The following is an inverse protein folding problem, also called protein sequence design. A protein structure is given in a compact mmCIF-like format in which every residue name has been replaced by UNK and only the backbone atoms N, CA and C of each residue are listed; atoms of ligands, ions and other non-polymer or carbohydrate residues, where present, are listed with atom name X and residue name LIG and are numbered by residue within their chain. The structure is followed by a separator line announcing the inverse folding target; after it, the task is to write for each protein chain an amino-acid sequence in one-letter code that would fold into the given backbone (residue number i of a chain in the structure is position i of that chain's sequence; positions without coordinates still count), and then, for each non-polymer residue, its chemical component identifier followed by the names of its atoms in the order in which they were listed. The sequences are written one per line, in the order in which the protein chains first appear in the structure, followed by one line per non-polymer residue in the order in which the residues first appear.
data_IF_578832628110
#
_entry.id   IF_578832628110
#
_cell.length_a   1.000
_cell.length_b   1.000
_cell.length_c   1.000
_cell.angle_alpha   90.00
_cell.angle_beta   90.00
_cell.angle_gamma   90.00
#
_symmetry.space_group_name_H-M   'P 1'
#
loop_
_entity.id
_entity.type
_entity.pdbx_description
1 polymer ?
#
# COMPACT_ATOMS: atom_id res chain seq x y z
N UNK A 1 13.41 -4.25 -11.59
CA UNK A 1 13.14 -3.22 -12.57
C UNK A 1 12.10 -2.59 -12.39
N UNK A 2 11.39 -2.66 -10.89
CA UNK A 2 9.87 -1.96 -11.02
C UNK A 2 10.10 -0.90 -9.20
N UNK A 3 10.80 -0.53 -8.70
CA UNK A 3 11.22 0.47 -7.66
C UNK A 3 11.13 1.61 -7.68
N UNK A 4 12.14 2.46 -8.48
CA UNK A 4 12.53 3.77 -8.76
C UNK A 4 11.12 4.52 -9.35
N UNK A 5 10.44 3.66 -10.06
CA UNK A 5 8.81 4.68 -10.15
C UNK A 5 8.31 4.70 -9.55
N UNK A 6 7.86 3.76 -8.24
CA UNK A 6 7.02 3.92 -7.29
C UNK A 6 7.20 5.40 -6.72
N UNK A 7 8.36 5.38 -5.78
CA UNK A 7 8.88 6.74 -5.14
C UNK A 7 8.53 7.95 -6.04
N UNK A 8 8.79 7.86 -7.59
CA UNK A 8 8.88 9.22 -8.33
C UNK A 8 7.31 9.51 -8.34
N UNK A 9 6.51 8.38 -8.54
CA UNK A 9 5.00 8.40 -8.68
C UNK A 9 4.03 9.10 -7.68
N UNK A 10 5.24 8.66 -6.54
CA UNK A 10 4.27 9.46 -4.95
C UNK A 10 4.74 11.08 -5.15
N UNK A 11 5.61 11.65 -5.47
CA UNK A 11 6.46 12.38 -5.06
C UNK A 11 5.81 13.28 -6.36
N UNK A 12 5.43 12.82 -7.72
CA UNK A 12 5.15 13.65 -8.64
C UNK A 12 4.01 14.19 -8.66
N UNK A 13 3.21 13.31 -8.01
CA UNK A 13 1.69 13.38 -7.71
C UNK A 13 1.52 14.30 -6.46
N UNK A 14 2.22 14.28 -5.19
CA UNK A 14 2.61 15.33 -4.55
C UNK A 14 2.63 16.66 -4.83
N UNK A 15 3.94 16.96 -5.42
CA UNK A 15 3.97 18.40 -6.23
C UNK A 15 3.12 18.70 -7.04
N UNK A 16 2.39 17.87 -7.89
CA UNK A 16 1.12 18.13 -8.66
C UNK A 16 0.05 18.71 -7.66
N UNK A 17 -0.33 17.40 -6.91
CA UNK A 17 -1.76 18.06 -6.36
C UNK A 17 -1.32 17.58 -4.86
N UNK A 18 -0.88 18.90 -4.21
CA UNK A 18 -0.34 18.58 -2.67
C UNK A 18 -1.24 18.49 -1.70
N UNK A 19 -2.65 18.67 -2.20
CA UNK A 19 -3.68 18.35 -0.85
C UNK A 19 -3.95 16.67 -0.77
N UNK A 20 -3.02 15.51 -1.61
CA UNK A 20 -3.29 14.33 -1.33
C UNK A 20 -2.41 13.78 -0.39
N UNK A 21 -1.69 14.64 -0.02
CA UNK A 21 -0.58 13.89 0.98
C UNK A 21 -1.76 13.71 2.22
N UNK A 22 -2.75 14.27 2.78
CA UNK A 22 -3.44 13.73 3.89
C UNK A 22 -4.32 12.36 3.27
N UNK A 23 -4.02 11.80 2.07
CA UNK A 23 -4.03 10.48 1.97
C UNK A 23 -3.15 9.50 2.09
N UNK A 24 -1.80 9.73 2.55
CA UNK A 24 -0.86 8.94 2.48
C UNK A 24 0.37 9.17 3.75
N UNK A 25 -0.12 10.20 4.00
CA UNK A 25 0.72 11.15 5.41
C UNK A 25 0.37 9.76 6.41
N UNK A 26 -0.28 9.15 6.84
CA UNK A 26 -0.72 7.99 8.29
C UNK A 26 0.61 6.57 7.20
N UNK A 27 0.28 6.67 5.84
CA UNK A 27 1.10 5.04 5.40
C UNK A 27 3.00 5.56 5.40
N UNK A 28 2.56 6.95 4.94
CA UNK A 28 4.65 6.38 4.30
C UNK A 28 5.20 8.03 5.41
N UNK A 29 6.27 7.00 5.48
CA UNK A 29 7.53 8.15 6.48
C UNK A 29 8.95 8.09 5.49
N UNK A 30 9.13 9.18 6.10
CA UNK A 30 10.92 9.47 4.82
C UNK A 30 11.76 8.28 4.63
N UNK A 31 11.99 7.70 6.00
CA UNK A 31 12.76 6.32 6.14
C UNK A 31 12.62 5.29 5.24
N UNK A 32 10.81 5.46 4.27
CA UNK A 32 10.88 4.58 3.80
C UNK A 32 11.33 4.36 2.21
N UNK A 33 11.82 5.82 1.49
CA UNK A 33 12.73 6.01 0.20
C UNK A 33 13.94 5.41 0.05
N UNK A 34 14.30 5.00 -0.74
CA UNK A 34 15.29 4.58 -1.42
C UNK A 34 16.68 5.13 -0.74
N UNK A 35 16.59 6.90 -1.30
CA UNK A 35 17.61 7.69 -1.60
C UNK A 35 17.48 8.94 -0.60
N UNK A 36 18.32 9.67 -0.44
CA UNK A 36 18.26 10.54 0.84
C UNK A 36 17.90 11.50 0.46
N UNK A 37 18.22 11.68 -1.15
CA UNK A 37 17.03 13.19 -1.61
C UNK A 37 15.57 12.51 -1.90
N UNK A 38 14.92 11.45 -2.17
CA UNK A 38 13.55 11.18 -2.11
C UNK A 38 12.83 11.28 -0.90
N UNK A 39 13.84 10.71 -0.09
CA UNK A 39 13.38 11.29 1.56
C UNK A 39 13.17 12.30 2.22
N UNK A 40 14.77 12.97 1.39
CA UNK A 40 14.60 14.39 2.56
C UNK A 40 13.26 15.22 1.46
N UNK A 41 12.82 15.18 0.64
CA UNK A 41 11.77 15.37 -0.16
C UNK A 41 10.29 15.26 0.54
N UNK A 42 10.27 13.75 0.56
CA UNK A 42 9.14 13.69 1.49
C UNK A 42 9.09 14.00 2.73
N UNK A 43 10.13 14.27 3.06
CA UNK A 43 10.24 14.70 4.98
C UNK A 43 9.58 16.61 4.68
N UNK A 44 10.57 17.45 3.60
CA UNK A 44 10.12 18.23 3.35
C UNK A 44 8.57 19.16 3.31
N UNK A 45 7.99 17.94 2.79
CA UNK A 45 6.33 18.00 2.53
C UNK A 45 5.56 17.69 3.52
N UNK A 46 5.82 16.35 4.37
CA UNK A 46 5.69 16.25 5.78
C UNK A 46 5.76 17.19 6.15
N UNK A 47 6.51 18.08 6.69
CA UNK A 47 6.78 19.21 7.31
C UNK A 47 5.86 20.68 7.12
N UNK A 48 5.85 20.45 5.80
CA UNK A 48 4.92 21.38 4.97
C UNK A 48 3.53 21.55 5.24
N UNK A 49 3.39 19.98 5.37
CA UNK A 49 1.74 19.51 5.71
C UNK A 49 1.75 20.08 7.23
N UNK A 50 1.90 19.37 8.03
CA UNK A 50 2.27 19.76 9.46
C UNK A 50 2.39 21.24 9.51
N UNK A 51 2.35 22.24 8.69
CA UNK A 51 2.55 23.63 9.42
C UNK A 51 1.34 24.41 8.33
N UNK A 52 0.52 23.56 7.86
CA UNK A 52 -0.70 23.67 7.00
C UNK A 52 -0.24 24.65 6.08
N UNK A 53 0.69 24.68 5.32
CA UNK A 53 1.38 25.48 3.95
C UNK A 53 1.25 24.32 3.25
N UNK A 54 0.93 24.85 2.03
CA UNK A 54 0.16 24.22 0.59
C UNK A 54 1.69 23.67 0.04
N UNK A 55 1.60 22.46 -0.70
CA UNK A 55 2.76 21.76 -1.35
C UNK A 55 2.68 22.11 -2.62
N UNK A 56 3.06 22.54 -3.74
CA UNK A 56 4.01 22.83 -4.98
C UNK A 56 5.11 22.94 -5.31
N UNK A 57 5.51 22.96 -6.84
CA UNK A 57 6.76 22.99 -7.33
C UNK A 57 7.42 24.27 -6.48
N UNK A 58 7.03 25.47 -6.14
CA UNK A 58 7.80 26.38 -6.08
C UNK A 58 8.18 26.84 -4.85
N UNK A 59 6.98 26.30 -3.49
CA UNK A 59 7.21 26.33 -2.39
C UNK A 59 8.17 24.86 -2.19
N UNK A 60 7.62 23.76 -2.50
CA UNK A 60 8.43 23.22 -1.90
C UNK A 60 10.48 23.07 -2.29
N UNK A 61 10.59 23.81 -3.93
CA UNK A 61 12.22 24.18 -4.52
C UNK A 61 12.40 25.04 -3.34
N UNK A 62 11.83 26.08 -2.82
CA UNK A 62 12.27 26.65 -2.13
C UNK A 62 12.74 26.02 -0.53
N UNK A 63 11.61 25.21 0.34
CA UNK A 63 12.22 24.67 0.76
C UNK A 63 13.33 23.20 0.91
N UNK A 64 13.26 23.02 -0.12
CA UNK A 64 14.30 22.06 -0.25
C UNK A 64 15.82 22.46 -0.26
N UNK A 65 15.50 24.08 -1.32
CA UNK A 65 17.06 24.54 -1.62
C UNK A 65 18.06 24.56 -0.71
N UNK A 66 19.14 24.13 -1.38
CA UNK A 66 20.60 24.22 -0.83
C UNK A 66 20.74 22.18 -0.03
N UNK A 67 19.85 21.53 -0.32
CA UNK A 67 19.99 19.82 0.39
C UNK A 67 21.01 19.79 -1.06
N UNK A 68 22.15 19.17 -0.12
CA UNK A 68 22.96 18.74 -0.98
C UNK A 68 22.67 17.42 -1.98
N UNK A 69 21.66 16.47 -1.29
CA UNK A 69 21.25 15.71 -1.89
C UNK A 69 20.61 16.00 -3.09
N UNK A 70 19.26 16.77 -2.94
CA UNK A 70 18.43 17.20 -3.93
C UNK A 70 19.45 18.26 -5.01
N UNK A 71 19.75 19.14 -4.85
CA UNK A 71 20.89 19.60 -5.64
C UNK A 71 21.68 18.65 -6.47
N UNK A 72 22.41 17.45 -6.05
CA UNK A 72 23.09 16.29 -6.67
C UNK A 72 21.66 15.75 -7.93
N UNK A 73 21.16 16.15 -6.92
CA UNK A 73 20.20 15.33 -8.78
C UNK A 73 18.98 16.14 -9.42
N UNK A 74 19.54 17.45 -9.72
CA UNK A 74 19.43 18.42 -10.19
C UNK A 74 18.39 19.49 -9.99
N UNK A 75 17.96 19.42 -8.68
CA UNK A 75 17.72 20.79 -7.68
C UNK A 75 16.15 20.51 -8.06
N UNK A 76 15.37 22.20 -8.58
CA UNK A 76 14.40 22.87 -8.94
C UNK A 76 14.24 21.72 -10.65
N UNK A 77 14.85 21.29 -11.31
CA UNK A 77 14.63 20.90 -12.58
C UNK A 77 14.17 19.36 -12.08
N UNK A 78 14.87 18.40 -11.63
CA UNK A 78 14.67 17.20 -10.89
C UNK A 78 13.44 17.19 -10.14
N UNK A 79 12.58 18.03 -9.52
CA UNK A 79 11.00 18.17 -8.93
C UNK A 79 10.54 18.15 -10.03
N UNK A 80 10.57 19.31 -10.83
CA UNK A 80 9.76 19.60 -12.06
C UNK A 80 9.77 18.57 -13.19
N UNK A 81 10.96 17.31 -13.62
CA UNK A 81 10.53 16.60 -14.03
C UNK A 81 9.48 15.21 -13.07
N UNK A 82 9.68 15.14 -12.07
CA UNK A 82 8.99 14.18 -11.23
C UNK A 82 7.40 14.78 -11.40
N UNK A 83 7.15 16.29 -11.50
CA UNK A 83 5.54 16.51 -11.20
C UNK A 83 5.47 16.14 -12.99
N UNK A 84 5.95 15.99 -13.88
CA UNK A 84 5.72 15.42 -14.93
C UNK A 84 5.00 14.66 -15.45
N UNK A 85 5.72 13.34 -14.22
CA UNK A 85 6.19 11.86 -14.76
C UNK A 85 5.06 11.48 -13.23
N UNK A 86 3.64 11.44 -13.47
CA UNK A 86 2.97 10.58 -12.14
C UNK A 86 1.73 9.95 -13.22
N UNK A 87 1.12 8.90 -12.12
CA UNK A 87 -0.11 8.62 -12.67
C UNK A 87 -0.86 9.02 -11.79
N UNK A 88 -2.22 9.77 -12.09
CA UNK A 88 -3.32 10.26 -11.53
C UNK A 88 -4.30 8.93 -10.88
N UNK A 89 -4.78 8.84 -9.47
CA UNK A 89 -5.66 8.41 -9.24
C UNK A 89 -4.95 7.39 -7.85
N UNK A 90 -3.65 6.65 -8.48
CA UNK A 90 -2.88 5.52 -8.03
C UNK A 90 -1.82 5.71 -6.80
N UNK A 91 -2.18 7.18 -6.02
CA UNK A 91 -1.18 7.80 -5.14
C UNK A 91 -0.97 6.27 -3.84
N UNK A 92 -2.27 6.30 -3.17
CA UNK A 92 -2.22 5.36 -1.97
C UNK A 92 -1.99 4.26 -2.78
N UNK A 93 -2.25 3.28 -3.79
CA UNK A 93 -1.85 1.84 -4.20
C UNK A 93 -0.12 2.21 -3.98
N UNK A 94 0.86 3.04 -4.63
CA UNK A 94 1.92 3.40 -4.98
C UNK A 94 2.66 3.57 -3.10
N UNK A 95 1.65 4.18 -2.40
CA UNK A 95 2.18 4.29 -1.51
C UNK A 95 2.43 2.97 0.03
N UNK A 96 1.23 2.07 -0.49
CA UNK A 96 0.99 0.93 -0.17
C UNK A 96 2.13 -0.45 -0.29
N UNK A 97 2.45 -0.11 -1.66
CA UNK A 97 3.53 -0.90 -2.69
C UNK A 97 4.94 -0.67 -1.87
N UNK A 98 5.41 0.69 -1.72
CA UNK A 98 6.50 1.37 -1.30
C UNK A 98 6.45 1.21 0.45
N UNK A 99 5.40 1.08 1.29
CA UNK A 99 5.57 0.45 2.62
C UNK A 99 5.66 -1.22 2.85
N UNK A 100 5.08 -2.26 1.63
CA UNK A 100 5.35 -3.17 1.53
C UNK A 100 6.91 -3.32 1.47
N UNK A 101 7.18 -2.83 0.65
CA UNK A 101 9.03 -3.21 -0.03
C UNK A 101 9.66 -2.54 1.21
N UNK A 102 9.49 -1.42 1.99
CA UNK A 102 10.03 -1.18 3.10
C UNK A 102 9.95 -2.29 4.59
N UNK A 103 8.69 -2.49 4.75
CA UNK A 103 8.39 -3.86 5.45
C UNK A 103 9.46 -4.98 5.44
N UNK A 104 9.43 -5.33 3.86
CA UNK A 104 10.07 -6.47 3.27
C UNK A 104 11.69 -6.39 3.55
N UNK A 105 12.67 -4.95 3.94
CA UNK A 105 13.82 -4.69 3.48
C UNK A 105 14.13 -4.72 5.11
N UNK A 106 13.07 -3.90 5.72
CA UNK A 106 13.57 -4.45 7.31
C UNK A 106 13.16 -5.93 8.39
N UNK A 107 12.78 -6.78 7.48
CA UNK A 107 12.86 -8.15 7.72
C UNK A 107 13.98 -8.77 7.12
N UNK A 108 14.50 -8.49 6.14
CA UNK A 108 15.60 -8.99 5.87
C UNK A 108 17.28 -8.46 6.70
N UNK A 109 16.67 -7.33 6.43
CA UNK A 109 17.89 -6.78 7.70
C UNK A 109 18.04 -7.60 9.23
N UNK A 110 16.67 -7.40 9.71
CA UNK A 110 17.08 -8.28 10.87
C UNK A 110 17.44 -9.37 11.14
N UNK A 111 16.48 -10.34 9.36
CA UNK A 111 17.04 -11.90 9.40
C UNK A 111 18.79 -11.55 9.29
N UNK A 112 19.53 -10.73 8.80
CA UNK A 112 21.17 -10.28 8.27
C UNK A 112 21.37 -10.12 10.11
N UNK A 113 20.62 -9.49 10.81
CA UNK A 113 21.16 -9.32 12.43
C UNK A 113 21.10 -10.76 13.12
N UNK A 114 20.23 -11.52 13.07
CA UNK A 114 20.20 -12.87 13.95
C UNK A 114 21.73 -13.89 13.36
N UNK A 115 21.77 -13.62 11.64
CA UNK A 115 22.80 -14.66 11.17
C UNK A 115 23.87 -13.93 11.50
N UNK A 116 24.47 -12.96 12.06
CA UNK A 116 25.68 -12.08 12.53
C UNK A 116 25.73 -12.48 14.09
N UNK A 117 24.95 -12.55 14.68
CA UNK A 117 24.90 -13.17 16.17
C UNK A 117 25.00 -14.34 16.63
N UNK A 118 24.89 -15.23 15.50
CA UNK A 118 24.89 -16.87 15.39
C UNK A 118 26.75 -17.17 14.69
N UNK A 119 26.85 -16.29 13.82
CA UNK A 119 27.92 -16.54 13.16
C UNK A 119 29.08 -15.91 14.00
N UNK A 120 29.11 -14.92 15.35
CA UNK A 120 29.99 -14.52 15.83
C UNK A 120 29.63 -15.36 17.27
N UNK A 121 28.68 -16.09 17.36
CA UNK A 121 28.51 -16.96 18.93
C UNK A 121 28.08 -16.47 19.74
N UNK A 122 26.98 -15.59 19.60
CA UNK A 122 26.49 -14.87 20.64
C UNK A 122 25.67 -16.02 21.13
N UNK A 123 25.16 -15.43 22.37
CA UNK A 123 24.39 -16.21 23.69
C UNK A 123 22.99 -16.54 23.00
N UNK A 124 22.19 -17.65 23.34
CA UNK A 124 20.60 -17.77 22.31
C UNK A 124 19.96 -16.78 23.33
N UNK A 125 20.41 -16.67 24.20
CA UNK A 125 19.46 -15.17 25.28
C UNK A 125 19.03 -14.01 24.10
N UNK A 126 20.52 -13.74 23.66
CA UNK A 126 20.59 -12.62 22.86
C UNK A 126 20.01 -12.59 21.73
N UNK A 127 20.11 -14.05 20.65
CA UNK A 127 19.85 -14.13 19.58
C UNK A 127 18.72 -14.46 19.73
N UNK A 128 17.26 -14.82 20.39
CA UNK A 128 16.48 -15.05 20.58
C UNK A 128 15.59 -13.39 21.16
N UNK A 129 16.58 -12.71 21.74
CA UNK A 129 16.38 -11.32 21.84
C UNK A 129 16.08 -10.20 20.50
N UNK A 130 16.82 -10.53 19.91
CA UNK A 130 17.00 -9.92 18.14
C UNK A 130 15.73 -10.44 17.42
N UNK A 131 15.70 -11.92 17.33
CA UNK A 131 13.85 -12.55 17.05
C UNK A 131 13.28 -11.65 17.24
N UNK A 132 12.59 -11.43 18.66
CA UNK A 132 11.59 -10.88 18.95
C UNK A 132 11.53 -9.36 18.53
N UNK A 133 12.65 -8.80 18.83
CA UNK A 133 12.66 -7.48 18.11
C UNK A 133 12.24 -7.37 17.00
N UNK A 134 12.99 -8.04 16.48
CA UNK A 134 12.25 -7.70 14.73
C UNK A 134 10.83 -8.15 14.02
N UNK A 135 10.72 -9.56 14.81
CA UNK A 135 9.22 -9.93 15.10
C UNK A 135 8.33 -8.54 15.05
N UNK A 136 8.82 -7.98 16.42
CA UNK A 136 7.86 -7.03 17.52
C UNK A 136 7.65 -5.70 16.13
N UNK A 137 8.95 -5.56 15.51
CA UNK A 137 9.46 -4.34 14.69
C UNK A 137 8.56 -4.36 13.24
N UNK A 138 8.59 -5.35 12.56
CA UNK A 138 7.73 -5.81 11.53
C UNK A 138 6.08 -5.96 11.69
N UNK A 139 5.57 -6.61 13.03
CA UNK A 139 4.26 -6.97 12.78
C UNK A 139 3.60 -4.81 13.26
N UNK A 140 4.29 -4.33 14.14
CA UNK A 140 3.97 -2.30 14.55
C UNK A 140 3.86 -1.67 13.28
N UNK A 141 5.15 -2.05 12.25
CA UNK A 141 4.64 -1.40 10.73
C UNK A 141 3.91 -2.02 9.55
N UNK A 142 2.99 -3.24 10.15
CA UNK A 142 2.13 -3.52 9.07
C UNK A 142 0.89 -2.87 9.70
N UNK A 143 1.09 -2.41 11.05
CA UNK A 143 -0.28 -1.74 11.30
C UNK A 143 -0.54 -0.43 10.90
N UNK A 144 -1.03 0.19 9.42
CA UNK A 144 -1.58 0.68 9.09
C UNK A 144 -2.95 1.58 9.92
N UNK A 145 -3.09 2.68 10.15
CA UNK A 145 -4.11 3.68 11.40
C UNK A 145 -5.43 3.16 10.17
N UNK A 146 -6.28 2.32 10.29
CA UNK A 146 -7.66 1.81 9.74
C UNK A 146 -7.56 0.70 9.07
N UNK A 147 -6.40 -0.33 8.35
CA UNK A 147 -6.27 -1.30 7.96
C UNK A 147 -5.89 -2.56 8.99
N UNK A 148 -5.81 -2.25 9.89
CA UNK A 148 -6.39 -3.95 11.05
C UNK A 148 -7.98 -3.68 10.88
N UNK A 149 -7.90 -4.36 9.57
CA UNK A 149 -9.20 -5.45 9.46
C UNK A 149 -9.45 -6.33 10.20
N UNK A 150 -9.55 -6.46 11.32
CA UNK A 150 -9.88 -7.57 12.57
C UNK A 150 -10.48 -8.79 11.67
N UNK A 151 -10.08 -9.54 11.64
CA UNK A 151 -10.55 -11.35 11.21
C UNK A 151 -12.36 -11.11 11.04
N UNK A 152 -12.62 -10.25 12.35
CA UNK A 152 -14.21 -10.33 12.99
C UNK A 152 -14.33 -8.49 11.81
N UNK A 153 -14.07 -8.21 11.31
CA UNK A 153 -14.55 -7.59 10.08
C UNK A 153 -14.82 -7.70 8.91
N UNK A 154 -13.67 -9.17 8.55
CA UNK A 154 -14.12 -9.81 7.85
C UNK A 154 -15.14 -10.90 7.27
N UNK A 155 -15.46 -11.53 8.46
CA UNK A 155 -16.28 -12.61 8.32
C UNK A 155 -17.93 -11.42 7.88
N UNK A 156 -18.37 -10.60 7.94
CA UNK A 156 -19.51 -9.93 7.83
C UNK A 156 -19.66 -9.94 6.44
N UNK A 157 -18.49 -8.82 5.90
CA UNK A 157 -18.36 -8.97 4.30
C UNK A 157 -18.37 -10.48 3.25
N UNK A 158 -17.66 -11.51 4.02
CA UNK A 158 -17.49 -12.56 3.62
C UNK A 158 -18.74 -13.24 3.60
N UNK A 159 -19.34 -12.64 4.76
CA UNK A 159 -21.00 -13.59 4.77
C UNK A 159 -21.67 -13.02 3.59
N UNK A 160 -21.75 -12.17 3.67
CA UNK A 160 -22.41 -11.10 2.75
C UNK A 160 -22.70 -11.20 1.31
N UNK A 161 -21.53 -11.81 0.90
CA UNK A 161 -20.90 -12.34 -0.30
C UNK A 161 -21.09 -13.90 -0.31
N UNK A 162 -21.17 -14.42 0.47
CA UNK A 162 -22.02 -16.05 0.51
C UNK A 162 -23.27 -15.95 0.48
N UNK A 163 -23.77 -15.14 1.44
CA UNK A 163 -25.03 -14.66 1.03
C UNK A 163 -25.76 -14.47 0.04
N UNK A 164 -25.42 -13.06 -1.02
CA UNK A 164 -25.42 -12.80 -2.10
C UNK A 164 -24.82 -14.03 -2.93
N UNK A 165 -24.16 -14.73 -2.69
CA UNK A 165 -23.75 -15.90 -3.87
C UNK A 165 -24.53 -17.16 -3.57
N UNK A 166 -25.25 -17.28 -2.35
CA UNK A 166 -26.57 -18.59 -1.89
C UNK A 166 -27.90 -17.86 -2.41
N UNK A 167 -28.42 -16.65 -2.49
CA UNK A 167 -29.57 -16.10 -2.99
C UNK A 167 -29.36 -16.11 -4.55
N UNK A 168 -28.11 -16.06 -5.18
CA UNK A 168 -28.36 -16.11 -6.81
C UNK A 168 -28.28 -17.64 -6.94
N UNK A 169 -27.51 -18.48 -6.23
CA UNK A 169 -27.63 -19.87 -6.65
C UNK A 169 -29.34 -20.15 -6.02
N UNK A 170 -29.75 -19.85 -5.32
CA UNK A 170 -31.05 -20.26 -4.72
C UNK A 170 -32.46 -19.91 -5.86
N UNK A 171 -32.19 -19.01 -6.45
CA UNK A 171 -32.77 -18.37 -7.61
C UNK A 171 -32.76 -19.03 -9.06
N UNK A 172 -31.30 -19.21 -9.66
CA UNK A 172 -30.55 -20.06 -10.33
C UNK A 172 -31.76 -21.24 -10.18
N UNK A 173 -31.10 -22.19 -9.00
CA UNK A 173 -31.85 -23.66 -8.60
C UNK A 173 -33.62 -23.42 -8.98
N UNK A 174 -34.21 -22.27 -8.77
CA UNK A 174 -35.63 -22.48 -8.71
C UNK A 174 -36.07 -22.25 -10.10
N UNK A 175 -35.06 -21.43 -11.03
CA UNK A 175 -35.38 -21.31 -12.58
C UNK A 175 -34.74 -22.03 -13.33
N UNK A 176 -34.40 -23.20 -12.83
CA UNK A 176 -33.85 -24.44 -13.10
C UNK A 176 -34.75 -25.11 -12.66
N UNK A 177 -35.20 -25.72 -11.74
CA UNK A 177 -36.71 -26.73 -11.56
C UNK A 177 -37.57 -26.01 -11.95
N UNK A 178 -37.95 -25.04 -12.23
CA UNK A 178 -39.26 -24.26 -12.70
C UNK A 178 -39.34 -24.64 -14.38
N UNK A 179 -38.36 -24.59 -14.87
CA UNK A 179 -38.01 -24.89 -16.26
C UNK A 179 -38.11 -26.16 -16.84
N UNK A 180 -37.67 -26.73 -15.61
CA UNK A 180 -37.36 -28.49 -15.75
C UNK A 180 -39.08 -28.73 -15.76
N UNK A 181 -40.37 -28.40 -14.47
CA UNK A 181 -41.44 -28.48 -14.96
C UNK A 181 -42.48 -27.86 -16.21
N UNK A 182 -41.99 -27.03 -16.89
CA UNK A 182 -42.43 -26.59 -17.82
C UNK A 182 -42.19 -26.98 -19.22
N UNK A 183 -40.55 -28.08 -18.92
CA UNK A 183 -40.11 -28.71 -20.26
C UNK A 183 -41.27 -30.19 -20.23
N UNK A 184 -41.44 -30.31 -18.79
CA UNK A 184 -42.30 -31.77 -18.46
C UNK A 184 -43.39 -31.52 -18.98
N UNK A 185 -44.54 -30.87 -18.57
CA UNK A 185 -45.79 -30.67 -18.97
C UNK A 185 -46.31 -30.62 -20.18
N UNK A 186 -45.15 -29.69 -21.04
CA UNK A 186 -45.18 -29.76 -22.51
C UNK A 186 -45.31 -30.87 -23.19
N UNK A 187 -44.26 -31.73 -23.31
CA UNK A 187 -43.60 -32.60 -23.32
C UNK A 187 -44.92 -34.44 -22.92
N UNK A 188 -45.63 -33.94 -21.90
CA UNK A 188 -47.33 -34.89 -21.66
C UNK A 188 -48.49 -34.02 -22.61
N UNK A 189 -48.28 -32.77 -22.98
CA UNK A 189 -49.35 -32.37 -23.34
C UNK A 189 -49.44 -32.96 -25.04
N UNK A 190 -48.27 -33.28 -25.64
CA UNK A 190 -48.57 -33.53 -27.09
C UNK A 190 -48.49 -34.79 -27.27
N UNK A 191 -49.02 -35.67 -26.56
CA UNK A 191 -49.59 -36.82 -26.91
C UNK A 191 -50.86 -37.62 -26.54
N UNK A 192 -51.96 -36.96 -26.94
CA UNK A 192 -52.96 -36.79 -27.31
C UNK A 192 -54.11 -36.00 -28.56
N UNK A 193 -53.54 -36.42 -29.86
CA UNK A 193 -54.65 -36.21 -30.64
C UNK A 193 -54.29 -37.35 -31.70
#
# INVERSE_FOLDING_TARGET
MRSSNTEIHILGTLISEGTQMVDVVDILTPDMFESVATSSIYAAMQKMFDENKGIDLVTLSERVAGNKAVEAKGGTAWLASMAANYTPGLLREYALLLKERYVQKKALEYAREVQRAVVDGLGVDKIVSIVNKGADAVNNMLIVAGATRSVKSIIPEVLERLEERMFIAQKGGMLSQAGRYASYTAFLGNKHS
#
